data_IF_068376846034
#
_entry.id   IF_068376846034
#
_cell.length_a   1.000
_cell.length_b   1.000
_cell.length_c   1.000
_cell.angle_alpha   90.00
_cell.angle_beta   90.00
_cell.angle_gamma   90.00
#
_symmetry.space_group_name_H-M   'P 1'
#
loop_
_entity.id
_entity.type
_entity.pdbx_description
1 polymer ?
#
# COMPACT_ATOMS: atom_id res chain seq x y z
N UNK A 1 13.00 -31.84 -34.61
CA UNK A 1 12.84 -31.67 -33.11
C UNK A 1 11.84 -30.61 -32.69
N UNK A 2 10.76 -30.19 -33.17
CA UNK A 2 10.00 -28.74 -33.04
C UNK A 2 10.23 -28.50 -31.77
N UNK A 3 10.33 -27.35 -31.35
CA UNK A 3 10.12 -26.79 -30.01
C UNK A 3 9.38 -25.84 -30.01
N UNK A 4 8.21 -26.50 -29.28
CA UNK A 4 6.86 -26.37 -28.86
C UNK A 4 7.33 -24.89 -28.19
N UNK A 5 7.06 -24.16 -28.74
CA UNK A 5 6.70 -22.95 -28.14
C UNK A 5 5.82 -22.86 -27.52
N UNK A 6 5.47 -23.02 -25.62
CA UNK A 6 4.60 -23.01 -24.89
C UNK A 6 4.31 -20.98 -24.81
N UNK A 7 3.37 -20.95 -25.15
CA UNK A 7 2.80 -19.25 -25.29
C UNK A 7 2.70 -18.97 -24.12
N UNK A 8 3.82 -17.93 -23.40
CA UNK A 8 3.42 -17.86 -21.60
C UNK A 8 2.68 -16.65 -21.83
N UNK A 9 0.63 -17.17 -21.70
CA UNK A 9 0.03 -16.30 -21.65
C UNK A 9 0.01 -15.42 -20.05
N UNK A 10 0.64 -14.18 -20.24
CA UNK A 10 0.49 -13.37 -18.89
C UNK A 10 -0.57 -13.22 -18.00
N UNK A 11 -1.73 -13.66 -18.94
CA UNK A 11 -2.98 -13.86 -18.39
C UNK A 11 -3.81 -14.96 -17.26
N UNK A 12 -2.51 -16.27 -17.88
CA UNK A 12 -3.09 -17.31 -17.26
C UNK A 12 -1.61 -18.03 -16.40
N UNK A 13 -1.28 -16.68 -15.76
CA UNK A 13 -0.98 -17.62 -14.23
C UNK A 13 -1.61 -18.09 -13.51
N UNK A 14 -0.75 -19.51 -13.13
CA UNK A 14 -1.26 -20.36 -11.74
C UNK A 14 -1.74 -19.19 -10.55
N UNK A 15 -2.45 -19.62 -9.77
CA UNK A 15 -3.05 -18.90 -8.72
C UNK A 15 -1.99 -18.79 -7.54
N UNK A 16 -0.69 -19.39 -7.78
CA UNK A 16 0.37 -19.39 -7.20
C UNK A 16 1.18 -18.07 -6.86
N UNK A 17 1.34 -17.12 -5.69
CA UNK A 17 1.86 -15.70 -5.30
C UNK A 17 3.92 -15.95 -6.13
N UNK A 18 3.34 -15.09 -7.20
CA UNK A 18 4.51 -15.23 -8.04
C UNK A 18 5.48 -14.08 -6.91
N UNK A 19 6.87 -14.26 -7.32
CA UNK A 19 7.92 -13.22 -6.55
C UNK A 19 7.71 -11.89 -6.62
N UNK A 20 7.67 -11.68 -8.42
CA UNK A 20 6.74 -10.04 -8.12
C UNK A 20 5.48 -9.27 -6.99
N UNK A 21 4.74 -10.40 -7.23
CA UNK A 21 3.65 -10.09 -6.31
C UNK A 21 3.33 -10.07 -4.71
N UNK A 22 4.49 -10.86 -4.35
CA UNK A 22 5.37 -10.84 -2.65
C UNK A 22 6.22 -9.87 -2.91
N UNK A 23 7.35 -9.64 -3.83
CA UNK A 23 8.10 -8.62 -3.46
C UNK A 23 7.37 -6.97 -3.60
N UNK A 24 6.18 -6.46 -4.45
CA UNK A 24 5.56 -5.74 -4.51
C UNK A 24 4.42 -5.26 -3.15
N UNK A 25 4.15 -6.44 -2.47
CA UNK A 25 3.67 -6.08 -1.20
C UNK A 25 4.27 -5.67 -0.42
N UNK A 26 5.64 -6.52 -0.70
CA UNK A 26 6.95 -6.31 0.52
C UNK A 26 7.33 -4.41 0.25
N UNK A 27 7.37 -3.99 -0.43
CA UNK A 27 7.94 -3.07 -0.78
C UNK A 27 6.35 -2.22 -0.29
N UNK A 28 5.31 -2.16 -0.65
CA UNK A 28 3.88 -1.54 -0.18
C UNK A 28 4.23 -1.58 1.53
N UNK A 29 4.40 -2.62 1.75
CA UNK A 29 4.68 -2.44 3.31
C UNK A 29 5.91 -2.10 4.07
N UNK A 30 6.70 -2.00 3.43
CA UNK A 30 8.20 -0.78 3.97
C UNK A 30 8.05 0.43 3.63
N UNK A 31 6.88 0.88 2.82
CA UNK A 31 7.37 2.05 2.56
C UNK A 31 5.53 2.60 3.22
N UNK A 32 4.93 2.08 3.66
CA UNK A 32 3.74 1.87 4.97
C UNK A 32 4.26 1.94 6.48
N UNK A 33 5.06 1.21 6.53
CA UNK A 33 5.94 1.05 8.23
C UNK A 33 6.92 2.58 8.29
N UNK A 34 7.64 3.28 7.03
CA UNK A 34 7.79 4.50 7.16
C UNK A 34 7.54 5.48 7.08
N UNK A 35 6.16 5.39 6.79
CA UNK A 35 5.06 6.49 7.04
C UNK A 35 4.66 6.24 8.45
N UNK A 36 4.08 5.10 9.00
CA UNK A 36 4.04 5.34 10.11
C UNK A 36 5.18 5.49 11.18
N UNK A 37 6.40 5.38 11.18
CA UNK A 37 7.50 5.47 12.07
C UNK A 37 7.96 7.28 11.79
N UNK A 38 7.29 8.05 10.35
CA UNK A 38 7.10 9.26 10.63
C UNK A 38 5.94 9.78 12.29
N UNK A 39 4.84 9.17 11.43
CA UNK A 39 3.75 9.80 12.51
C UNK A 39 3.95 8.64 14.10
N UNK A 40 4.87 8.02 14.22
CA UNK A 40 5.95 7.83 15.82
C UNK A 40 6.29 8.96 16.12
N UNK A 41 7.01 9.44 14.77
CA UNK A 41 8.67 10.13 15.84
C UNK A 41 7.33 11.28 15.96
N UNK A 42 6.51 12.07 15.07
CA UNK A 42 5.51 13.17 15.14
C UNK A 42 5.18 13.24 16.51
N UNK A 43 4.14 11.77 16.94
CA UNK A 43 3.85 11.62 18.11
C UNK A 43 4.83 11.86 19.62
N UNK A 44 5.71 11.03 19.14
CA UNK A 44 6.96 11.64 20.49
C UNK A 44 7.37 13.49 20.40
N UNK A 45 7.22 13.94 19.47
CA UNK A 45 7.26 15.46 19.35
C UNK A 45 6.18 16.53 19.00
N UNK A 46 5.39 15.58 19.44
CA UNK A 46 3.74 16.09 19.10
C UNK A 46 3.70 17.82 20.01
N UNK A 47 4.33 17.84 21.34
CA UNK A 47 4.55 18.76 22.12
C UNK A 47 4.99 19.78 22.25
N UNK A 48 6.29 19.72 21.37
CA UNK A 48 7.26 21.16 20.85
C UNK A 48 6.37 21.00 19.41
N UNK A 49 5.33 20.34 18.59
CA UNK A 49 5.51 21.01 16.90
C UNK A 49 3.98 20.70 17.52
N UNK A 50 3.17 21.42 18.52
CA UNK A 50 2.32 21.86 19.02
C UNK A 50 1.12 20.92 18.01
N UNK A 51 0.78 19.46 18.08
CA UNK A 51 -0.09 18.80 17.32
C UNK A 51 -1.05 18.47 18.28
N UNK A 52 -2.57 18.11 18.18
CA UNK A 52 -3.39 17.89 19.04
C UNK A 52 -3.18 16.28 18.96
N UNK A 53 -3.19 15.91 20.53
CA UNK A 53 -3.51 14.34 20.73
C UNK A 53 -4.35 13.18 20.06
N UNK A 54 -5.52 14.28 19.90
CA UNK A 54 -6.59 13.90 18.82
C UNK A 54 -5.87 13.29 17.48
N UNK A 55 -5.70 13.97 16.66
CA UNK A 55 -4.71 13.97 15.78
C UNK A 55 -4.14 12.49 15.35
N UNK A 56 -3.50 12.37 16.05
CA UNK A 56 -2.51 10.76 16.73
C UNK A 56 -4.18 9.52 16.64
N UNK A 57 -4.76 9.68 17.60
CA UNK A 57 -5.81 8.77 17.28
C UNK A 57 -6.67 8.24 15.45
N UNK A 58 -6.74 9.50 14.77
CA UNK A 58 -6.52 9.21 13.51
C UNK A 58 -5.81 8.94 12.67
N UNK A 59 -4.67 9.29 12.81
CA UNK A 59 -3.78 8.67 11.93
C UNK A 59 -3.17 7.50 12.07
N UNK A 60 -3.25 6.74 13.10
CA UNK A 60 -2.92 6.22 13.30
C UNK A 60 -4.10 4.55 13.33
N UNK A 61 -5.21 5.27 12.95
CA UNK A 61 -6.24 4.29 12.70
C UNK A 61 -6.19 4.16 11.03
N UNK A 62 -5.60 5.13 9.99
CA UNK A 62 -5.58 5.25 9.22
C UNK A 62 -4.19 3.93 8.29
N UNK A 63 -3.41 3.89 9.73
CA UNK A 63 -2.30 3.43 8.93
C UNK A 63 -2.57 1.74 9.77
N UNK A 64 -3.29 1.51 10.36
CA UNK A 64 -3.81 0.25 10.40
C UNK A 64 -4.85 -0.44 9.38
N UNK A 65 -5.28 0.40 8.73
CA UNK A 65 -6.02 0.41 7.55
C UNK A 65 -5.52 0.18 6.62
N UNK A 66 -4.74 0.95 6.53
CA UNK A 66 -3.68 0.91 5.36
C UNK A 66 -2.92 -0.41 5.41
N UNK A 67 -2.07 -1.47 6.78
CA UNK A 67 -1.87 -2.78 6.99
C UNK A 67 -2.73 -3.90 6.80
N UNK A 68 -4.22 -3.27 6.98
CA UNK A 68 -4.87 -4.23 6.90
C UNK A 68 -5.29 -4.39 4.91
N UNK A 69 -5.40 -3.44 4.28
CA UNK A 69 -5.22 -3.41 3.45
C UNK A 69 -4.56 -4.35 2.12
N UNK A 70 -3.06 -3.81 2.79
CA UNK A 70 -1.89 -4.62 2.29
C UNK A 70 -2.71 -6.30 2.41
N UNK A 71 -2.48 -6.54 3.54
CA UNK A 71 -3.06 -8.26 4.24
C UNK A 71 -4.25 -8.57 3.49
N UNK A 72 -5.35 -7.92 3.13
CA UNK A 72 -6.36 -8.01 2.19
C UNK A 72 -5.80 -8.23 1.00
N UNK A 73 -4.83 -7.62 0.55
CA UNK A 73 -4.34 -7.59 -1.01
C UNK A 73 -3.96 -9.45 -1.48
N UNK A 74 -2.66 -9.83 0.13
CA UNK A 74 -2.02 -10.76 0.12
C UNK A 74 -3.34 -12.17 -0.04
N UNK A 75 -4.81 -11.83 0.60
CA UNK A 75 -5.44 -12.98 0.62
C UNK A 75 -5.87 -12.90 -0.59
N UNK A 76 -5.75 -12.31 -1.74
CA UNK A 76 -6.75 -11.91 -2.90
C UNK A 76 -8.06 -11.24 -2.74
N UNK A 77 -8.16 -10.40 -1.87
CA UNK A 77 -9.38 -10.24 -1.54
C UNK A 77 -9.75 -8.56 -2.21
N UNK A 78 -10.47 -8.53 -2.97
CA UNK A 78 -11.07 -7.38 -3.63
C UNK A 78 -10.94 -5.74 -3.08
N UNK A 79 -11.54 -5.95 -1.77
CA UNK A 79 -11.58 -5.51 -0.97
C UNK A 79 -10.18 -4.22 -0.29
N UNK A 80 -9.46 -5.28 -0.67
CA UNK A 80 -7.65 -4.65 0.29
C UNK A 80 -7.29 -3.90 -1.42
N UNK A 81 -7.76 -3.41 -2.18
CA UNK A 81 -7.36 -3.11 -3.28
C UNK A 81 -7.48 -1.48 -3.32
N UNK A 82 -9.20 -2.06 -2.76
CA UNK A 82 -9.94 -0.35 -2.97
C UNK A 82 -9.40 0.34 -1.68
N UNK A 83 -9.25 -0.29 -0.37
CA UNK A 83 -8.88 -0.02 0.88
C UNK A 83 -7.67 0.76 0.78
N UNK A 84 -6.44 0.16 0.60
CA UNK A 84 -5.19 0.83 0.97
C UNK A 84 -5.25 1.94 0.06
N UNK A 85 -5.47 2.16 -1.36
CA UNK A 85 -5.33 3.63 -1.67
C UNK A 85 -5.96 4.29 -1.05
N UNK A 86 -7.38 4.34 -0.75
CA UNK A 86 -7.96 4.91 0.05
C UNK A 86 -7.41 5.63 0.86
N UNK A 87 -7.27 4.82 1.99
CA UNK A 87 -6.38 4.91 3.79
C UNK A 87 -5.15 5.87 2.79
N UNK A 88 -4.24 5.24 2.10
CA UNK A 88 -3.42 6.16 1.41
C UNK A 88 -3.60 7.53 1.21
N UNK A 89 -4.48 7.71 0.18
CA UNK A 89 -4.53 8.85 0.21
C UNK A 89 -5.14 9.57 1.33
N UNK A 90 -6.09 9.11 2.06
CA UNK A 90 -6.56 10.14 3.69
C UNK A 90 -5.42 10.25 4.38
N UNK A 91 -4.45 9.44 4.06
CA UNK A 91 -2.95 9.85 5.09
C UNK A 91 -2.47 10.94 4.61
N UNK A 92 -2.41 10.97 3.30
CA UNK A 92 -1.09 11.97 3.02
C UNK A 92 -2.47 13.25 3.29
N UNK A 93 -3.40 13.34 2.82
CA UNK A 93 -4.32 14.41 2.91
C UNK A 93 -4.12 15.03 4.33
N UNK A 94 -4.61 13.95 5.23
CA UNK A 94 -4.00 14.05 7.03
C UNK A 94 -3.07 15.09 7.15
N UNK A 95 -1.53 14.91 6.52
CA UNK A 95 -0.41 15.53 6.85
C UNK A 95 -0.48 16.82 6.06
N UNK A 96 -0.96 16.86 4.89
CA UNK A 96 -0.71 17.93 3.97
C UNK A 96 -2.06 19.26 5.08
N UNK A 97 -3.26 18.35 5.49
CA UNK A 97 -3.92 19.30 5.83
C UNK A 97 -3.86 20.03 7.25
N UNK A 98 -3.71 18.81 8.32
CA UNK A 98 -2.87 19.03 9.45
C UNK A 98 -1.78 20.16 10.00
N UNK A 99 -0.64 19.22 9.25
CA UNK A 99 0.92 19.95 9.58
C UNK A 99 1.31 20.31 8.26
N UNK A 100 0.54 20.64 6.91
CA UNK A 100 1.52 21.24 5.62
C UNK A 100 2.12 20.18 5.29
N UNK A 101 2.36 19.04 5.63
CA UNK A 101 3.70 18.09 5.42
C UNK A 101 3.40 17.49 3.87
N UNK A 102 4.31 18.05 3.14
CA UNK A 102 4.39 17.06 2.07
C UNK A 102 5.36 15.57 2.51
N UNK A 103 4.64 14.25 2.52
CA UNK A 103 5.32 12.98 2.80
C UNK A 103 5.45 12.42 1.03
N UNK A 104 6.72 12.46 1.05
CA UNK A 104 7.36 11.90 -0.43
C UNK A 104 7.01 10.29 -0.09
N UNK A 105 7.30 9.51 1.11
CA UNK A 105 6.97 8.44 1.28
C UNK A 105 5.81 7.72 1.07
N UNK A 106 4.29 8.82 1.18
CA UNK A 106 3.06 8.55 0.28
C UNK A 106 2.88 8.35 -1.14
N UNK A 107 3.54 9.08 -1.65
CA UNK A 107 3.83 9.38 -3.22
C UNK A 107 4.06 8.58 -3.53
N UNK A 108 5.14 7.86 -2.98
CA UNK A 108 6.08 6.79 -3.41
C UNK A 108 5.48 5.83 -2.94
N UNK A 109 4.72 5.40 -2.55
CA UNK A 109 4.08 4.89 -1.98
C UNK A 109 2.37 4.25 -3.02
N UNK A 110 2.14 5.33 -3.28
CA UNK A 110 0.97 5.59 -4.31
C UNK A 110 1.77 5.06 -5.72
N UNK A 111 2.72 5.73 -6.26
CA UNK A 111 3.72 5.06 -7.53
C UNK A 111 3.59 3.72 -7.62
N UNK A 112 4.12 3.24 -6.67
CA UNK A 112 4.49 2.21 -6.12
C UNK A 112 3.17 0.95 -6.21
N UNK A 113 2.44 1.34 -5.47
CA UNK A 113 0.62 0.72 -5.91
C UNK A 113 -0.15 0.66 -7.27
N UNK A 114 0.05 2.14 -8.12
CA UNK A 114 0.00 1.92 -9.10
C UNK A 114 0.67 1.26 -9.93
N UNK A 115 2.31 0.97 -9.76
CA UNK A 115 2.71 0.23 -10.92
C UNK A 115 2.70 -1.13 -10.52
N UNK A 116 2.47 -1.47 -9.36
CA UNK A 116 1.92 -2.92 -8.90
C UNK A 116 0.48 -3.38 -9.43
N UNK A 117 -0.30 -2.20 -9.41
CA UNK A 117 -1.42 -2.89 -9.67
C UNK A 117 -1.79 -2.88 -11.52
N UNK A 118 -0.97 -2.07 -12.56
CA UNK A 118 -0.72 -2.77 -13.80
C UNK A 118 -0.09 -4.45 -13.43
N UNK A 119 1.19 -4.71 -12.90
CA UNK A 119 1.74 -5.50 -13.65
C UNK A 119 1.73 -6.88 -12.73
N UNK A 120 0.67 -6.79 -11.46
CA UNK A 120 0.79 -7.41 -10.53
C UNK A 120 -0.85 -8.04 -10.06
N UNK A 121 -1.30 -7.21 -10.50
CA UNK A 121 -2.84 -6.97 -10.00
C UNK A 121 -3.99 -6.96 -10.84
N UNK A 122 -3.73 -6.26 -12.14
CA UNK A 122 -4.23 -6.67 -13.09
C UNK A 122 -4.45 -8.23 -13.82
N UNK A 123 -3.36 -9.12 -13.84
CA UNK A 123 -3.07 -10.10 -14.64
C UNK A 123 -3.91 -11.39 -13.94
N UNK A 124 -3.86 -11.01 -12.48
CA UNK A 124 -4.04 -11.50 -11.53
C UNK A 124 -5.88 -11.61 -10.98
N UNK A 125 -6.99 -10.44 -11.53
CA UNK A 125 -8.16 -9.28 -11.56
C UNK A 125 -9.03 -11.31 -11.28
N UNK A 126 -9.27 -12.07 -11.79
CA UNK A 126 -9.78 -12.85 -11.99
C UNK A 126 -9.67 -13.58 -10.34
N UNK A 127 -8.23 -13.97 -9.85
CA UNK A 127 -8.45 -14.22 -8.30
C UNK A 127 -9.07 -13.67 -7.67
N UNK A 128 -8.94 -12.53 -7.58
CA UNK A 128 -9.46 -11.47 -6.46
C UNK A 128 -10.44 -11.88 -6.41
N UNK A 129 -11.31 -12.35 -4.73
CA UNK A 129 -12.82 -12.50 -4.21
C UNK A 129 -13.04 -11.36 -3.47
#
# INVERSE_FOLDING_TARGET
MDKEYKEYSYFDENPKKGWGFILALAALLLFTFMGIGLDVDEYLQHKTLNIPSEYFYFIFSVDLLMIAGITLMYFYRKIGIILFPVMLVLHFFMHNYYLSTFLYSDVTNLFLFTGFGMLAIIPKWKFFR
#
